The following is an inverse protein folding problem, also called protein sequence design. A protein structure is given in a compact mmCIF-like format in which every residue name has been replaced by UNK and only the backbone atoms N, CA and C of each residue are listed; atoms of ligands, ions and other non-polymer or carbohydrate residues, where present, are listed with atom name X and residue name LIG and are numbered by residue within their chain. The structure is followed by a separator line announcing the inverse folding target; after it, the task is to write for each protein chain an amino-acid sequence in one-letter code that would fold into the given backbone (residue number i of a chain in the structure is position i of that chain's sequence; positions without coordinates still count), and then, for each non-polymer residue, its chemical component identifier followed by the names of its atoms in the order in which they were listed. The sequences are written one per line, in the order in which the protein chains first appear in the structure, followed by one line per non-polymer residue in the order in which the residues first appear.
data_IF_292173663236
#
_entry.id   IF_292173663236
#
_cell.length_a   1.000
_cell.length_b   1.000
_cell.length_c   1.000
_cell.angle_alpha   90.00
_cell.angle_beta   90.00
_cell.angle_gamma   90.00
#
_symmetry.space_group_name_H-M   'P 1'
#
loop_
_entity.id
_entity.type
_entity.pdbx_description
1 polymer ?
#
# COMPACT_ATOMS: atom_id res chain seq x y z
N UNK A 1 2.96 22.84 9.87
CA UNK A 1 1.39 22.93 10.33
C UNK A 1 1.46 21.74 9.59
N UNK A 2 1.74 20.41 10.06
CA UNK A 2 1.73 19.28 9.68
C UNK A 2 -0.08 19.01 9.17
N UNK A 3 -0.51 18.22 8.26
CA UNK A 3 -1.74 17.31 8.39
C UNK A 3 -1.73 16.10 9.50
N UNK A 4 -0.91 15.67 9.83
CA UNK A 4 -0.54 14.89 11.01
C UNK A 4 -1.35 15.70 12.15
N UNK A 5 -0.96 16.49 12.59
CA UNK A 5 -1.96 17.03 13.87
C UNK A 5 -3.30 17.24 14.00
N UNK A 6 -3.68 17.84 12.89
CA UNK A 6 -4.87 18.35 12.67
C UNK A 6 -5.39 17.45 12.64
N UNK A 7 -5.65 15.64 11.80
CA UNK A 7 -5.95 14.65 11.34
C UNK A 7 -6.52 14.37 13.09
N UNK A 8 -5.65 14.25 14.28
CA UNK A 8 -6.02 13.56 15.49
C UNK A 8 -6.47 14.14 16.27
N UNK A 9 -6.55 15.80 16.37
CA UNK A 9 -7.50 16.66 16.93
C UNK A 9 -8.93 16.09 16.10
N UNK A 10 -9.33 16.36 14.91
CA UNK A 10 -10.56 16.34 14.63
C UNK A 10 -11.01 14.54 14.98
N UNK A 11 -10.73 13.88 14.91
CA UNK A 11 -10.30 12.27 15.33
C UNK A 11 -10.81 12.00 16.60
N UNK A 12 -10.53 13.18 17.47
CA UNK A 12 -10.79 12.77 19.04
C UNK A 12 -12.31 13.79 19.14
N UNK A 13 -12.87 14.96 18.44
CA UNK A 13 -14.21 15.79 18.13
C UNK A 13 -15.29 15.06 17.67
N UNK A 14 -14.62 14.93 16.58
CA UNK A 14 -15.41 13.98 15.55
C UNK A 14 -14.93 13.14 14.60
N UNK A 15 -14.36 11.88 15.35
CA UNK A 15 -14.52 10.31 14.64
C UNK A 15 -15.04 9.71 13.57
N UNK A 16 -15.91 10.01 13.60
CA UNK A 16 -17.43 9.55 12.51
C UNK A 16 -17.37 10.46 11.31
N UNK A 17 -16.83 11.64 11.36
CA UNK A 17 -16.94 12.62 10.21
C UNK A 17 -15.92 12.07 9.02
N UNK A 18 -16.33 12.43 7.81
CA UNK A 18 -16.01 11.47 6.38
C UNK A 18 -15.62 12.84 5.78
N UNK A 19 -14.22 11.93 5.36
CA UNK A 19 -13.46 12.76 4.89
C UNK A 19 -12.89 12.04 3.26
N UNK A 20 -13.41 12.83 2.10
CA UNK A 20 -12.89 12.16 0.81
C UNK A 20 -11.95 11.48 0.47
N UNK A 21 -11.92 10.51 -0.07
CA UNK A 21 -10.76 9.86 -0.41
C UNK A 21 -10.02 10.68 -1.60
N UNK A 22 -7.95 10.92 -1.66
CA UNK A 22 -7.58 11.26 -2.82
C UNK A 22 -7.09 10.73 -3.89
N UNK A 23 -7.34 9.98 -3.72
CA UNK A 23 -6.93 8.58 -4.90
C UNK A 23 -7.36 8.86 -6.18
N UNK A 24 -6.04 9.57 -7.11
CA UNK A 24 -6.28 10.14 -8.23
C UNK A 24 -6.55 8.78 -9.27
N UNK A 25 -7.39 8.58 -9.92
CA UNK A 25 -7.55 7.78 -11.31
C UNK A 25 -6.38 7.70 -12.06
N UNK A 26 -5.31 8.59 -12.37
CA UNK A 26 -3.99 8.31 -13.03
C UNK A 26 -3.29 7.45 -12.38
N UNK A 27 -3.12 7.46 -11.16
CA UNK A 27 -1.79 6.62 -9.58
C UNK A 27 -2.54 5.27 -9.86
N UNK A 28 -3.52 4.94 -9.80
CA UNK A 28 -3.95 3.46 -9.79
C UNK A 28 -2.98 2.37 -10.29
N UNK A 29 -3.56 2.33 -11.86
CA UNK A 29 -3.09 1.47 -12.58
C UNK A 29 -2.82 1.88 -14.08
N UNK A 30 -1.67 1.35 -14.71
CA UNK A 30 -1.57 1.77 -16.28
C UNK A 30 -3.00 1.55 -16.82
N UNK A 31 -3.73 0.23 -16.82
CA UNK A 31 -4.84 -0.16 -17.50
C UNK A 31 -6.12 0.80 -17.15
N UNK A 32 -6.51 1.49 -18.18
CA UNK A 32 -7.77 2.17 -18.46
C UNK A 32 -8.84 1.50 -17.54
N UNK A 33 -9.14 0.05 -18.11
CA UNK A 33 -10.76 -0.61 -17.82
C UNK A 33 -10.35 -1.06 -15.92
N UNK A 34 -9.07 -1.22 -15.54
CA UNK A 34 -9.24 -1.30 -13.85
C UNK A 34 -9.42 -0.37 -13.68
N UNK A 35 -8.98 1.40 -13.66
CA UNK A 35 -9.18 2.06 -13.10
C UNK A 35 -10.38 2.31 -13.33
N UNK A 36 -11.57 2.39 -14.29
CA UNK A 36 -12.99 2.34 -14.42
C UNK A 36 -13.86 1.51 -13.61
N UNK A 37 -13.57 -0.13 -13.71
CA UNK A 37 -13.87 -0.75 -12.60
C UNK A 37 -13.53 -0.86 -11.14
N UNK A 38 -13.03 -0.34 -10.81
CA UNK A 38 -12.52 0.13 -9.38
C UNK A 38 -13.22 1.74 -9.32
N UNK A 39 -13.34 2.65 -10.19
CA UNK A 39 -14.34 3.87 -9.68
C UNK A 39 -15.97 3.36 -9.98
N UNK A 40 -16.42 2.53 -10.55
CA UNK A 40 -18.23 2.39 -10.94
C UNK A 40 -18.20 1.09 -9.52
N UNK A 41 -17.38 0.51 -8.66
CA UNK A 41 -17.43 -0.32 -8.15
C UNK A 41 -18.25 0.01 -6.71
N UNK A 42 -19.12 -0.24 -6.80
CA UNK A 42 -19.97 -0.05 -5.26
C UNK A 42 -19.50 -0.10 -4.21
N UNK A 43 -18.27 -1.14 -3.72
CA UNK A 43 -18.05 -1.72 -2.73
C UNK A 43 -16.32 -1.02 -2.45
N UNK A 44 -16.07 0.11 -2.96
CA UNK A 44 -14.84 0.80 -2.99
C UNK A 44 -15.51 2.26 -2.35
N UNK A 45 -14.98 2.33 -1.03
CA UNK A 45 -15.55 3.34 -0.69
C UNK A 45 -14.51 5.05 -0.89
N UNK A 46 -15.11 5.51 -1.31
CA UNK A 46 -14.64 6.91 -1.59
C UNK A 46 -14.44 8.19 -0.42
N UNK A 47 -14.45 7.64 0.76
CA UNK A 47 -14.26 8.00 1.82
C UNK A 47 -13.90 7.57 2.59
N UNK A 48 -12.71 7.95 3.98
CA UNK A 48 -12.62 7.77 5.25
C UNK A 48 -13.04 8.23 6.12
N UNK A 49 -13.30 7.86 7.62
CA UNK A 49 -13.83 8.30 8.96
C UNK A 49 -12.38 9.25 9.60
N UNK A 50 -12.62 10.31 9.88
CA UNK A 50 -11.51 11.30 10.71
C UNK A 50 -10.66 10.12 11.46
N UNK A 51 -11.43 8.87 12.60
CA UNK A 51 -11.16 7.94 13.49
C UNK A 51 -10.41 6.96 12.50
N UNK A 52 -10.20 6.52 11.26
CA UNK A 52 -9.70 5.63 10.52
C UNK A 52 -8.14 6.23 9.88
N UNK A 53 -8.48 7.35 9.71
CA UNK A 53 -7.43 8.28 9.46
C UNK A 53 -6.45 9.02 10.09
N UNK A 54 -6.71 8.53 11.84
CA UNK A 54 -5.88 8.76 12.97
C UNK A 54 -4.85 7.45 13.14
N UNK A 55 -6.33 5.77 13.16
CA UNK A 55 -5.49 4.97 13.57
C UNK A 55 -4.64 4.22 12.34
N UNK A 56 -5.13 4.56 11.14
CA UNK A 56 -3.73 4.49 10.57
C UNK A 56 -2.45 4.55 10.70
N UNK A 57 -2.28 6.14 10.86
CA UNK A 57 -1.29 6.95 10.88
C UNK A 57 -0.42 5.78 12.13
N UNK A 58 -1.13 5.99 13.31
CA UNK A 58 -0.71 5.25 14.84
C UNK A 58 0.02 3.91 14.01
N UNK A 59 -0.87 2.68 13.54
CA UNK A 59 -0.39 2.19 12.84
C UNK A 59 0.98 2.03 12.43
N UNK A 60 0.98 2.94 11.50
CA UNK A 60 2.21 3.40 10.59
C UNK A 60 3.09 3.54 11.58
N UNK A 61 3.03 4.46 12.27
CA UNK A 61 4.56 4.49 13.51
C UNK A 61 4.30 3.69 14.45
N UNK A 62 3.15 2.41 15.10
CA UNK A 62 3.78 1.16 15.56
C UNK A 62 4.40 0.15 14.66
N UNK A 63 4.49 0.46 13.10
CA UNK A 63 5.08 -0.74 12.38
C UNK A 63 6.39 -0.27 11.88
N UNK A 64 6.57 1.23 11.98
CA UNK A 64 7.77 2.03 11.93
C UNK A 64 9.01 1.62 12.93
N UNK A 65 8.21 1.86 14.24
CA UNK A 65 9.30 1.56 15.76
C UNK A 65 9.34 0.20 15.65
N UNK A 66 8.64 -0.72 15.35
CA UNK A 66 8.93 -2.21 15.40
C UNK A 66 9.60 -3.22 14.15
N UNK A 67 9.79 -2.78 13.07
CA UNK A 67 9.94 -2.75 11.69
C UNK A 67 11.26 -4.39 12.09
N UNK A 68 12.04 -3.96 12.78
CA UNK A 68 13.07 -5.32 13.25
C UNK A 68 12.19 -6.36 13.66
N UNK A 69 11.17 -6.17 14.13
CA UNK A 69 10.81 -7.44 14.80
C UNK A 69 10.33 -8.31 13.51
N UNK A 70 9.92 -7.95 12.15
CA UNK A 70 9.51 -8.84 11.50
C UNK A 70 10.72 -9.91 11.47
N UNK A 71 10.37 -11.13 11.14
CA UNK A 71 11.28 -12.31 11.13
C UNK A 71 11.11 -13.43 10.83
N UNK A 72 9.56 -13.35 9.97
CA UNK A 72 8.53 -14.37 8.86
C UNK A 72 9.27 -13.53 7.75
N UNK A 73 9.74 -15.15 6.77
CA UNK A 73 10.33 -14.62 5.39
C UNK A 73 8.93 -13.69 5.00
N UNK A 74 9.40 -12.97 3.64
CA UNK A 74 8.83 -12.25 3.19
C UNK A 74 9.16 -11.99 1.70
N UNK A 75 8.36 -11.60 0.72
CA UNK A 75 8.25 -11.10 -0.41
C UNK A 75 7.52 -10.06 -0.55
N UNK A 76 7.99 -8.56 -1.04
CA UNK A 76 7.40 -7.61 -0.83
C UNK A 76 7.27 -6.57 -2.09
N UNK A 77 5.84 -7.18 -2.98
CA UNK A 77 5.83 -5.68 -4.11
C UNK A 77 6.06 -4.58 -4.24
N UNK A 78 6.53 -4.01 -4.34
CA UNK A 78 6.59 -2.47 -5.11
C UNK A 78 6.39 -1.86 -6.34
N UNK A 79 5.23 -1.15 -6.80
CA UNK A 79 5.42 -0.23 -7.90
C UNK A 79 6.54 0.86 -7.99
N UNK A 80 7.44 0.87 -8.87
CA UNK A 80 8.33 1.73 -9.48
C UNK A 80 7.18 3.44 -9.34
N UNK A 81 6.37 3.59 -10.29
CA UNK A 81 5.60 4.77 -10.25
C UNK A 81 4.16 4.70 -9.03
N UNK A 82 4.72 4.08 -7.91
CA UNK A 82 3.35 4.56 -7.24
C UNK A 82 3.72 5.57 -6.26
N UNK A 83 2.75 6.61 -6.95
CA UNK A 83 2.42 7.93 -6.59
C UNK A 83 1.47 7.90 -5.32
N UNK A 84 0.60 6.80 -4.83
CA UNK A 84 -0.63 6.65 -3.74
C UNK A 84 0.57 5.99 -2.84
N UNK A 85 0.87 4.99 -2.60
CA UNK A 85 1.89 5.04 -1.44
C UNK A 85 3.46 5.09 -2.59
N UNK A 86 4.36 5.86 -2.12
CA UNK A 86 5.75 6.24 -2.33
C UNK A 86 6.56 5.29 -1.97
N UNK A 87 7.54 4.67 -2.88
CA UNK A 87 8.57 3.84 -3.02
C UNK A 87 9.29 4.08 -1.28
N UNK A 88 9.56 5.07 -1.63
CA UNK A 88 10.24 5.59 -0.18
C UNK A 88 9.27 4.92 1.58
N UNK A 89 8.42 4.87 1.11
CA UNK A 89 7.48 4.20 2.73
C UNK A 89 7.41 2.50 3.24
N UNK A 90 7.81 1.83 1.93
CA UNK A 90 8.01 0.55 2.30
C UNK A 90 9.97 0.06 1.87
N UNK A 91 10.73 0.97 1.73
CA UNK A 91 12.36 0.85 1.23
C UNK A 91 12.79 0.49 2.50
N UNK A 92 12.93 0.63 3.49
CA UNK A 92 13.04 0.53 5.40
C UNK A 92 12.77 -0.96 4.92
N UNK A 93 11.89 -1.85 4.40
CA UNK A 93 12.23 -3.04 4.64
C UNK A 93 12.97 -3.71 3.55
N UNK A 94 13.66 -3.45 2.82
CA UNK A 94 14.82 -3.81 1.93
C UNK A 94 16.09 -4.22 3.23
N UNK A 95 15.87 -3.70 3.84
CA UNK A 95 17.19 -3.94 4.81
C UNK A 95 17.32 -4.79 5.87
N UNK A 96 16.00 -5.72 5.41
CA UNK A 96 15.91 -6.89 6.79
C UNK A 96 16.06 -8.17 6.09
N UNK A 97 17.03 -8.80 6.84
CA UNK A 97 17.35 -10.13 6.19
C UNK A 97 16.74 -11.46 5.31
N UNK A 98 15.59 -11.41 5.86
CA UNK A 98 14.28 -12.13 5.71
C UNK A 98 13.28 -11.51 5.24
N UNK A 99 13.04 -10.33 4.40
CA UNK A 99 12.52 -9.75 3.33
C UNK A 99 13.39 -9.72 2.10
N UNK A 100 12.48 -10.43 0.78
CA UNK A 100 12.69 -9.97 -0.37
C UNK A 100 12.26 -8.98 -1.18
N UNK A 101 12.65 -7.99 -1.52
CA UNK A 101 12.31 -6.86 -1.72
C UNK A 101 12.30 -6.31 -3.05
N UNK A 102 11.08 -6.11 -4.11
CA UNK A 102 11.31 -6.37 -5.48
C UNK A 102 10.57 -5.30 -6.05
N UNK A 103 11.40 -4.22 -6.66
CA UNK A 103 10.96 -2.93 -7.60
C UNK A 103 10.20 -3.37 -8.59
N UNK A 104 9.25 -3.43 -8.89
CA UNK A 104 8.49 -3.91 -9.87
C UNK A 104 8.18 -2.32 -11.40
N UNK A 105 9.28 -2.62 -11.99
CA UNK A 105 9.29 -1.46 -12.77
C UNK A 105 8.17 -1.13 -13.89
N UNK A 106 7.90 -0.34 -13.84
CA UNK A 106 6.60 0.77 -14.43
C UNK A 106 5.50 1.02 -14.49
N UNK A 107 5.35 0.32 -12.97
CA UNK A 107 4.29 -0.43 -12.26
C UNK A 107 4.12 1.17 -11.65
N UNK A 108 2.56 1.06 -11.28
CA UNK A 108 2.00 1.49 -10.07
C UNK A 108 1.52 0.87 -9.15
N UNK A 109 0.27 1.31 -8.56
CA UNK A 109 -0.58 1.10 -7.06
C UNK A 109 -0.43 -0.80 -7.24
N UNK A 110 -1.19 -0.39 -8.18
CA UNK A 110 -2.13 -1.82 -8.52
C UNK A 110 -1.55 -3.43 -8.92
N UNK A 111 -0.50 -3.70 -8.65
CA UNK A 111 0.41 -4.44 -9.30
C UNK A 111 -0.34 -5.97 -9.96
N UNK A 112 -1.47 -6.49 -9.30
CA UNK A 112 -2.25 -7.27 -9.90
C UNK A 112 -3.39 -7.45 -10.58
N UNK A 113 -3.35 -5.49 -11.20
CA UNK A 113 -4.46 -5.29 -11.98
C UNK A 113 -3.68 -4.64 -12.87
N UNK A 114 -2.91 -4.94 -13.50
CA UNK A 114 -2.10 -4.43 -14.76
C UNK A 114 -1.09 -5.45 -15.58
N UNK A 115 -0.41 -4.55 -16.54
CA UNK A 115 0.40 -5.67 -17.45
C UNK A 115 1.22 -6.71 -16.94
N UNK A 116 1.75 -5.86 -15.64
CA UNK A 116 3.01 -6.66 -15.14
C UNK A 116 2.72 -7.64 -13.97
N UNK A 117 1.05 -7.92 -14.17
CA UNK A 117 0.73 -9.32 -12.76
C UNK A 117 1.18 -10.78 -13.49
N UNK A 118 1.64 -10.97 -14.73
CA UNK A 118 2.52 -12.11 -14.88
C UNK A 118 3.56 -11.83 -14.59
N UNK A 119 4.55 -11.17 -14.28
CA UNK A 119 5.89 -10.61 -13.74
C UNK A 119 5.75 -10.83 -11.80
N UNK A 120 4.76 -10.27 -11.65
CA UNK A 120 4.71 -10.47 -10.27
C UNK A 120 4.49 -12.07 -9.41
N UNK A 121 3.38 -12.78 -10.63
CA UNK A 121 2.98 -14.15 -10.19
C UNK A 121 3.95 -14.79 -10.21
N UNK A 122 4.91 -14.84 -11.37
CA UNK A 122 6.12 -15.80 -11.65
C UNK A 122 7.16 -15.42 -10.26
N UNK A 123 7.39 -14.07 -10.08
CA UNK A 123 8.37 -13.93 -8.73
C UNK A 123 7.53 -14.53 -7.53
N UNK A 124 6.44 -14.21 -7.14
CA UNK A 124 5.85 -14.71 -5.80
C UNK A 124 6.17 -16.34 -5.93
N UNK A 125 5.81 -17.14 -7.16
CA UNK A 125 5.45 -18.47 -7.54
C UNK A 125 7.12 -19.39 -6.86
N UNK A 126 8.36 -18.24 -7.83
CA UNK A 126 9.89 -18.69 -7.83
C UNK A 126 9.77 -18.22 -5.91
N UNK A 127 9.51 -17.40 -5.37
CA UNK A 127 10.23 -17.22 -3.85
C UNK A 127 9.59 -18.31 -2.99
N UNK A 128 8.05 -18.76 -3.45
CA UNK A 128 7.13 -19.75 -2.87
C UNK A 128 8.14 -21.55 -2.59
N UNK A 129 8.67 -21.33 -4.05
CA UNK A 129 9.36 -22.54 -4.27
C UNK A 129 10.99 -22.91 -2.97
N UNK A 130 11.32 -21.55 -3.28
CA UNK A 130 12.62 -21.42 -2.70
C UNK A 130 12.64 -21.32 -1.31
N UNK A 131 11.33 -21.30 -0.57
CA UNK A 131 10.75 -21.18 0.74
C UNK A 131 10.63 -22.42 1.47
N UNK A 132 10.48 -23.60 0.43
CA UNK A 132 9.97 -24.65 0.48
C UNK A 132 8.20 -24.65 1.13
N UNK A 133 7.53 -23.70 0.85
CA UNK A 133 6.35 -23.27 1.25
C UNK A 133 5.26 -24.34 -0.20
N UNK A 134 5.78 -24.34 -1.54
CA UNK A 134 4.75 -24.92 -1.88
C UNK A 134 6.11 -26.30 -2.97
#
# INVERSE_FOLDING_TARGET
MCIRDSSSGIAKIAPKLRIPSIVNKKNLSTDVDVVNDYFNDPLVFRSMTARYGREAINTQNFVNDNINNLKTPTILFHGENDTIVPIASSSKLSELENVEYVVVQNSKHELLNQDTRPFVLSELHRWLKNNNII
#
